data_IF_087048373299
#
_entry.id   IF_087048373299
#
_cell.length_a   1.000
_cell.length_b   1.000
_cell.length_c   1.000
_cell.angle_alpha   90.00
_cell.angle_beta   90.00
_cell.angle_gamma   90.00
#
_symmetry.space_group_name_H-M   'P 1'
#
loop_
_entity.id
_entity.type
_entity.pdbx_description
1 polymer ?
#
# COMPACT_ATOMS: atom_id res chain seq x y z
N UNK A 1 -11.21 -3.45 5.60
CA UNK A 1 -12.33 -4.05 4.69
C UNK A 1 -11.88 -4.51 3.07
N UNK A 2 -10.59 -5.64 3.29
CA UNK A 2 -10.13 -6.52 2.11
C UNK A 2 -10.64 -7.54 2.67
N UNK A 3 -11.27 -8.22 3.78
CA UNK A 3 -11.43 -9.17 4.31
C UNK A 3 -13.03 -10.02 3.59
N UNK A 4 -12.57 -10.18 2.64
CA UNK A 4 -14.19 -10.50 1.64
C UNK A 4 -13.62 -12.03 0.66
N UNK A 5 -13.74 -13.44 1.05
CA UNK A 5 -12.82 -14.47 0.40
C UNK A 5 -13.01 -14.84 -1.37
N UNK A 6 -13.24 -13.75 -1.65
CA UNK A 6 -13.84 -14.27 -3.23
C UNK A 6 -13.46 -12.93 -4.12
N UNK A 7 -12.88 -12.74 -5.23
CA UNK A 7 -13.12 -11.92 -6.34
C UNK A 7 -13.81 -12.42 -7.79
N UNK A 8 -14.09 -10.61 -7.83
CA UNK A 8 -15.35 -10.74 -9.52
C UNK A 8 -14.83 -11.97 -10.50
N UNK A 9 -15.90 -12.40 -10.92
CA UNK A 9 -16.25 -13.42 -11.88
C UNK A 9 -14.95 -12.29 -13.03
N UNK A 10 -15.23 -11.35 -13.58
CA UNK A 10 -13.87 -10.80 -14.37
C UNK A 10 -12.83 -10.61 -14.05
N UNK A 11 -12.34 -10.68 -12.82
CA UNK A 11 -11.14 -10.68 -11.91
C UNK A 11 -10.27 -12.11 -12.38
N UNK A 12 -11.30 -12.90 -12.18
CA UNK A 12 -10.69 -14.42 -12.57
C UNK A 12 -10.62 -14.46 -13.74
N UNK A 13 -11.32 -13.91 -14.37
CA UNK A 13 -10.92 -14.42 -15.94
C UNK A 13 -9.91 -13.45 -16.70
N UNK A 14 -9.66 -12.13 -15.97
CA UNK A 14 -8.42 -11.68 -16.30
C UNK A 14 -7.54 -12.30 -15.83
N UNK A 15 -6.86 -12.87 -14.58
CA UNK A 15 -6.05 -13.89 -14.12
C UNK A 15 -5.47 -15.03 -14.83
N UNK A 16 -6.89 -15.52 -15.40
CA UNK A 16 -6.54 -17.16 -15.86
C UNK A 16 -6.17 -16.45 -17.14
N UNK A 17 -6.46 -15.64 -17.99
CA UNK A 17 -5.58 -14.97 -19.40
C UNK A 17 -4.27 -14.59 -19.29
N UNK A 18 -3.96 -14.25 -18.21
CA UNK A 18 -2.79 -13.35 -17.72
C UNK A 18 -2.51 -12.19 -18.25
N UNK A 19 -3.78 -11.22 -18.11
CA UNK A 19 -3.91 -9.98 -18.60
C UNK A 19 -3.67 -9.05 -17.21
N UNK A 20 -4.42 -9.80 -16.43
CA UNK A 20 -3.83 -8.89 -15.01
C UNK A 20 -3.14 -10.31 -13.67
N UNK A 21 -2.77 -8.94 -13.03
CA UNK A 21 -1.64 -9.95 -11.99
C UNK A 21 -2.25 -9.76 -10.64
N UNK A 22 -2.26 -10.64 -9.57
CA UNK A 22 -2.80 -10.38 -8.22
C UNK A 22 -1.65 -10.90 -7.17
N UNK A 23 -1.70 -9.95 -6.20
CA UNK A 23 -0.14 -9.19 -5.57
C UNK A 23 -0.95 -9.95 -4.09
N UNK A 24 -0.39 -10.11 -2.95
CA UNK A 24 -0.75 -9.74 -1.65
C UNK A 24 0.08 -8.66 -0.40
N UNK A 25 -0.42 -8.15 0.17
CA UNK A 25 0.20 -7.57 0.97
C UNK A 25 -0.17 -7.62 2.41
N UNK A 26 0.26 -7.41 3.58
CA UNK A 26 0.24 -7.63 4.78
C UNK A 26 -0.31 -6.55 5.47
N UNK A 27 -1.07 -6.79 6.23
CA UNK A 27 -1.54 -5.91 7.28
C UNK A 27 -0.45 -4.05 7.53
N UNK A 28 0.76 -5.29 7.96
CA UNK A 28 2.08 -4.43 8.08
C UNK A 28 2.57 -3.58 7.28
N UNK A 29 2.42 -4.14 6.07
CA UNK A 29 3.26 -3.61 5.00
C UNK A 29 2.36 -2.60 4.64
N UNK A 30 0.48 -2.69 4.31
CA UNK A 30 -0.48 -1.23 4.23
C UNK A 30 -0.50 -0.42 5.54
N UNK A 31 0.07 -0.69 6.47
CA UNK A 31 0.50 0.55 7.83
C UNK A 31 1.30 0.88 7.23
N UNK A 32 2.25 0.42 7.15
CA UNK A 32 3.78 1.19 6.77
C UNK A 32 3.64 2.18 5.83
N UNK A 33 2.51 1.56 4.88
CA UNK A 33 2.49 2.61 3.43
C UNK A 33 1.54 4.06 3.34
N UNK A 34 0.93 3.60 4.73
CA UNK A 34 -0.20 4.04 5.14
C UNK A 34 0.16 5.36 5.96
N UNK A 35 1.22 5.11 6.92
CA UNK A 35 2.02 6.11 7.49
C UNK A 35 2.58 7.04 6.69
N UNK A 36 3.62 6.47 5.74
CA UNK A 36 4.60 6.92 4.60
C UNK A 36 3.54 7.69 3.84
N UNK A 37 2.73 7.53 3.42
CA UNK A 37 1.84 8.30 1.94
C UNK A 37 1.71 9.69 2.97
N UNK A 38 1.14 9.17 4.05
CA UNK A 38 0.31 10.87 5.22
C UNK A 38 1.26 11.65 5.53
N UNK A 39 2.44 11.13 5.97
CA UNK A 39 3.82 11.97 6.23
C UNK A 39 4.17 12.54 5.08
N UNK A 40 4.75 11.81 3.99
CA UNK A 40 5.46 12.50 2.83
C UNK A 40 4.49 13.43 2.30
N UNK A 41 2.86 13.04 2.08
CA UNK A 41 2.32 13.44 1.02
C UNK A 41 1.13 14.42 1.33
N UNK A 42 0.88 14.42 2.86
CA UNK A 42 -0.51 14.91 3.75
C UNK A 42 -1.78 14.10 3.02
N UNK A 43 -1.78 13.09 2.58
CA UNK A 43 -2.85 12.27 1.93
C UNK A 43 -3.33 11.08 3.16
N UNK A 44 -4.30 10.99 3.97
CA UNK A 44 -4.55 9.89 4.56
C UNK A 44 -5.20 8.95 4.03
N UNK A 45 -4.48 7.76 3.13
CA UNK A 45 -5.34 6.78 2.34
C UNK A 45 -6.39 6.31 3.47
N UNK A 46 -7.38 5.63 2.97
CA UNK A 46 -8.19 4.31 3.40
C UNK A 46 -7.53 3.18 3.69
N UNK A 47 -7.42 2.38 4.72
CA UNK A 47 -6.47 1.22 4.66
C UNK A 47 -6.37 -0.49 3.61
N UNK A 48 -7.60 0.07 2.73
CA UNK A 48 -7.53 -0.94 1.81
C UNK A 48 -6.60 -0.27 0.53
N UNK A 49 -6.80 1.10 0.01
CA UNK A 49 -5.92 1.93 -0.54
C UNK A 49 -4.13 1.75 -0.33
N UNK A 50 -4.05 1.54 0.91
CA UNK A 50 -2.77 1.60 1.40
C UNK A 50 -2.04 0.04 0.93
N UNK A 51 -3.33 -1.01 0.90
CA UNK A 51 -2.69 -2.03 0.20
C UNK A 51 -1.78 -2.06 -1.08
N UNK A 52 -2.64 -1.15 -2.34
CA UNK A 52 -1.90 -0.52 -3.06
C UNK A 52 -1.20 0.17 -3.29
N UNK A 53 -0.51 0.95 -2.37
CA UNK A 53 0.84 2.08 -2.35
C UNK A 53 2.13 1.11 -1.65
N UNK A 54 1.35 -0.08 -0.80
CA UNK A 54 2.91 -0.47 -0.22
C UNK A 54 2.96 -1.46 -1.36
N UNK A 55 2.24 -2.24 -2.50
CA UNK A 55 2.32 -2.98 -3.44
C UNK A 55 3.19 -1.78 -4.60
N UNK A 56 2.48 -0.88 -4.89
CA UNK A 56 3.70 0.34 -5.50
C UNK A 56 5.51 0.49 -5.02
N UNK A 57 5.17 0.56 -4.07
CA UNK A 57 6.56 1.10 -3.05
C UNK A 57 7.55 -0.31 -3.27
N UNK A 58 6.55 -1.47 -3.11
CA UNK A 58 7.99 -2.91 -3.63
C UNK A 58 8.08 -2.57 -4.69
N UNK A 59 7.17 -2.88 -5.85
CA UNK A 59 7.57 -2.79 -7.37
C UNK A 59 8.81 -2.16 -7.91
N UNK A 60 8.63 -0.50 -7.07
CA UNK A 60 9.24 0.97 -7.52
C UNK A 60 10.95 0.16 -6.88
N UNK A 61 11.06 -0.07 -5.46
CA UNK A 61 12.33 -0.72 -4.85
C UNK A 61 12.70 -2.12 -5.93
N UNK A 62 11.84 -3.02 -6.70
CA UNK A 62 12.73 -4.18 -7.33
C UNK A 62 13.11 -3.91 -8.22
N UNK A 63 12.50 -2.75 -9.09
CA UNK A 63 13.35 -1.85 -10.14
C UNK A 63 13.99 -0.94 -9.95
N UNK A 64 14.85 -0.57 -9.28
CA UNK A 64 15.34 0.22 -8.65
C UNK A 64 16.52 0.86 -9.56
N UNK A 65 17.54 -0.17 -9.86
CA UNK A 65 18.35 -0.38 -10.78
C UNK A 65 18.42 -0.23 -12.29
N UNK A 66 17.25 -0.52 -12.47
CA UNK A 66 16.55 -0.83 -14.33
C UNK A 66 16.42 0.44 -14.96
N UNK A 67 15.20 0.53 -14.96
CA UNK A 67 15.09 2.11 -15.80
C UNK A 67 13.92 2.37 -14.73
N UNK A 68 13.40 4.43 -14.97
CA UNK A 68 12.37 4.88 -14.67
C UNK A 68 11.24 4.11 -14.97
N UNK A 69 10.45 3.88 -13.53
CA UNK A 69 9.33 3.35 -13.70
C UNK A 69 8.17 4.56 -13.61
N UNK A 70 7.08 4.46 -14.15
CA UNK A 70 5.82 5.03 -13.85
C UNK A 70 4.65 4.35 -13.31
N UNK A 71 4.07 4.17 -12.33
CA UNK A 71 3.35 3.70 -11.57
C UNK A 71 1.80 4.37 -11.30
N UNK A 72 1.17 3.69 -11.64
CA UNK A 72 -0.63 4.38 -11.56
C UNK A 72 -1.05 3.86 -10.62
N UNK A 73 -1.63 4.23 -9.66
CA UNK A 73 -2.36 3.82 -8.04
C UNK A 73 -3.57 4.42 -7.88
N UNK A 74 -4.39 3.61 -8.07
CA UNK A 74 -6.19 4.10 -7.69
C UNK A 74 -6.20 4.15 -6.18
N UNK A 75 -6.20 5.49 -5.35
CA UNK A 75 -6.92 5.58 -4.45
C UNK A 75 -8.06 5.63 -3.95
N UNK A 76 -8.75 4.40 -3.85
CA UNK A 76 -10.47 4.23 -3.62
C UNK A 76 -10.66 5.13 -2.31
N UNK A 77 -10.38 5.22 -1.82
CA UNK A 77 -11.10 6.33 -0.82
C UNK A 77 -10.24 6.05 0.34
N UNK A 78 -10.79 7.64 1.33
CA UNK A 78 -9.73 8.29 2.22
C UNK A 78 -9.90 8.06 3.83
N UNK A 79 -9.01 7.56 4.41
CA UNK A 79 -8.74 6.72 5.98
C UNK A 79 -9.75 7.76 7.00
N UNK A 80 -10.06 8.98 7.07
CA UNK A 80 -10.62 9.55 8.34
C UNK A 80 -11.62 8.53 9.21
N UNK A 81 -12.47 7.74 8.68
CA UNK A 81 -13.14 6.83 9.38
C UNK A 81 -12.46 5.44 10.31
N UNK A 82 -10.84 5.36 9.49
CA UNK A 82 -9.98 4.30 10.22
C UNK A 82 -9.32 4.30 11.44
N UNK A 83 -9.37 6.04 11.30
CA UNK A 83 -8.01 6.90 11.90
C UNK A 83 -8.25 6.41 13.74
N UNK A 84 -9.26 6.65 14.29
CA UNK A 84 -9.29 6.24 15.55
C UNK A 84 -8.89 4.96 15.76
N UNK A 85 -9.23 3.98 14.91
CA UNK A 85 -8.44 2.81 14.95
C UNK A 85 -7.08 2.42 15.06
N UNK A 86 -6.30 3.07 14.11
CA UNK A 86 -5.42 3.09 13.55
C UNK A 86 -4.56 3.71 14.52
N UNK A 87 -4.85 4.75 15.50
CA UNK A 87 -4.07 5.06 16.98
C UNK A 87 -3.99 4.34 17.73
N UNK A 88 -5.40 3.89 18.39
CA UNK A 88 -5.74 2.70 18.92
C UNK A 88 -4.70 1.92 18.89
N UNK A 89 -4.98 1.09 17.91
CA UNK A 89 -3.84 -0.15 17.81
C UNK A 89 -2.49 0.13 17.86
N UNK A 90 -1.76 1.24 16.74
CA UNK A 90 -0.58 1.35 16.22
C UNK A 90 -0.27 2.58 16.42
N UNK A 91 -0.84 3.68 17.30
CA UNK A 91 -0.01 4.54 17.24
C UNK A 91 -0.12 5.61 16.22
N UNK A 92 0.79 6.87 16.34
CA UNK A 92 0.83 7.74 14.81
C UNK A 92 2.02 7.51 14.30
N UNK A 93 2.61 5.93 14.29
CA UNK A 93 3.28 5.54 12.98
C UNK A 93 4.58 5.81 12.79
N UNK A 94 5.40 6.61 14.13
CA UNK A 94 6.47 6.84 14.05
C UNK A 94 7.52 5.61 13.62
N UNK A 95 7.41 4.57 14.11
CA UNK A 95 8.70 3.25 14.17
C UNK A 95 8.53 3.01 12.20
N UNK A 96 7.14 3.06 11.98
CA UNK A 96 7.53 2.71 10.16
C UNK A 96 7.88 3.79 9.90
N UNK A 97 7.40 4.90 9.70
CA UNK A 97 7.79 5.82 8.96
C UNK A 97 9.49 6.26 9.07
N UNK A 98 10.11 5.70 10.60
CA UNK A 98 11.56 5.79 10.32
C UNK A 98 12.17 4.12 10.27
N UNK A 99 11.69 3.30 10.58
CA UNK A 99 11.91 2.27 9.27
C UNK A 99 12.17 2.77 7.99
N UNK A 100 11.02 2.91 7.08
CA UNK A 100 10.95 3.14 5.86
C UNK A 100 12.17 3.88 5.50
N UNK A 101 11.93 5.52 6.28
CA UNK A 101 13.28 6.43 6.02
C UNK A 101 14.57 5.75 6.79
N UNK A 102 14.92 5.14 6.85
CA UNK A 102 16.46 4.63 7.05
C UNK A 102 16.85 3.46 5.74
N UNK A 103 16.02 2.78 5.15
CA UNK A 103 15.48 1.78 4.41
C UNK A 103 15.90 2.89 2.82
N UNK A 104 15.41 3.91 2.83
CA UNK A 104 15.27 4.75 1.46
C UNK A 104 16.78 5.06 1.76
N UNK A 105 17.56 5.73 3.25
CA UNK A 105 18.40 6.44 3.05
C UNK A 105 19.66 5.74 2.98
N UNK A 106 19.44 4.17 2.90
CA UNK A 106 20.50 2.98 2.26
C UNK A 106 21.07 2.83 1.33
N UNK A 107 19.91 3.20 0.40
CA UNK A 107 19.88 2.63 -1.03
C UNK A 107 20.53 3.89 -2.17
#
# INVERSE_FOLDING_TARGET
GLDYPSTGPEHSYLNEIGRAKYFTIDDRQALEAFFVLSRLEGIIPALESAHAVAHAMRLAGENADTRPLSILVNLSGRGDKDMDYVIEHYGFGDAEYNAFSKRIAKS
#
